data_IF_897435478505
#
_entry.id   IF_897435478505
#
_cell.length_a   1.000
_cell.length_b   1.000
_cell.length_c   1.000
_cell.angle_alpha   90.00
_cell.angle_beta   90.00
_cell.angle_gamma   90.00
#
_symmetry.space_group_name_H-M   'P 1'
#
loop_
_entity.id
_entity.type
_entity.pdbx_description
1 polymer ?
#
# COMPACT_ATOMS: atom_id res chain seq x y z
N UNK A 1 -41.39 -25.85 48.32
CA UNK A 1 -40.65 -24.70 47.54
C UNK A 1 -39.24 -23.85 48.43
N UNK A 2 -38.09 -24.18 47.60
CA UNK A 2 -36.69 -24.29 47.84
C UNK A 2 -35.94 -22.91 47.36
N UNK A 3 -35.72 -21.86 47.72
CA UNK A 3 -35.14 -20.47 47.43
C UNK A 3 -33.77 -21.11 47.38
N UNK A 4 -33.22 -20.84 46.39
CA UNK A 4 -31.54 -20.58 45.97
C UNK A 4 -30.71 -19.76 46.94
N UNK A 5 -29.62 -19.84 47.86
CA UNK A 5 -29.00 -19.23 48.52
C UNK A 5 -27.69 -18.19 47.40
N UNK A 6 -27.29 -17.09 48.16
CA UNK A 6 -26.97 -15.57 47.34
C UNK A 6 -25.75 -15.66 47.31
N UNK A 7 -24.44 -16.82 47.85
CA UNK A 7 -23.10 -16.72 48.22
C UNK A 7 -22.31 -17.57 46.96
N UNK A 8 -22.89 -17.78 45.86
CA UNK A 8 -21.92 -18.44 44.90
C UNK A 8 -21.21 -17.61 43.96
N UNK A 9 -21.57 -16.15 43.87
CA UNK A 9 -20.76 -15.42 42.98
C UNK A 9 -19.43 -14.20 43.31
N UNK A 10 -18.75 -15.12 44.48
CA UNK A 10 -17.47 -13.58 44.81
C UNK A 10 -16.07 -14.76 45.10
N UNK A 11 -15.95 -15.35 44.09
CA UNK A 11 -15.10 -16.17 43.54
C UNK A 11 -13.81 -16.05 42.70
N UNK A 12 -14.17 -15.47 41.56
CA UNK A 12 -13.54 -14.78 40.34
C UNK A 12 -13.05 -13.47 40.19
N UNK A 13 -13.27 -12.06 40.63
CA UNK A 13 -12.47 -11.14 40.73
C UNK A 13 -11.83 -10.94 41.36
N UNK A 14 -11.28 -12.03 42.54
CA UNK A 14 -9.75 -11.76 43.43
C UNK A 14 -8.73 -12.48 42.37
N UNK A 15 -8.46 -12.71 41.53
CA UNK A 15 -7.32 -13.87 41.17
C UNK A 15 -6.52 -12.31 40.35
N UNK A 16 -7.24 -11.79 39.84
CA UNK A 16 -6.47 -10.13 38.80
C UNK A 16 -6.26 -9.21 39.90
N UNK A 17 -6.30 -9.20 41.69
CA UNK A 17 -6.30 -7.96 42.04
C UNK A 17 -4.81 -8.38 42.94
N UNK A 18 -4.38 -9.54 43.24
CA UNK A 18 -3.07 -9.59 44.15
C UNK A 18 -1.83 -9.45 42.98
N UNK A 19 -1.65 -8.44 43.90
CA UNK A 19 0.13 -7.95 43.43
C UNK A 19 1.27 -8.72 43.16
N UNK A 20 1.14 -9.54 43.98
CA UNK A 20 2.05 -10.74 44.21
C UNK A 20 1.87 -11.03 42.51
N UNK A 21 0.53 -11.76 42.17
CA UNK A 21 0.75 -12.56 40.91
C UNK A 21 1.46 -11.39 39.86
N UNK A 22 1.54 -10.33 39.66
CA UNK A 22 1.63 -9.12 38.81
C UNK A 22 3.56 -9.69 38.33
N UNK A 23 4.04 -9.49 40.20
CA UNK A 23 5.43 -9.36 40.28
C UNK A 23 6.09 -10.73 39.80
N UNK A 24 5.34 -12.17 39.70
CA UNK A 24 5.70 -13.39 39.45
C UNK A 24 5.33 -13.02 38.28
N UNK A 25 4.50 -12.68 37.29
CA UNK A 25 4.79 -12.67 35.96
C UNK A 25 5.94 -11.74 34.97
N UNK A 26 6.10 -11.20 35.90
CA UNK A 26 7.32 -9.52 35.74
C UNK A 26 7.97 -11.02 35.72
N UNK A 27 8.94 -11.01 37.06
CA UNK A 27 10.16 -11.92 37.54
C UNK A 27 10.50 -13.06 36.12
N UNK A 28 9.38 -13.38 35.88
CA UNK A 28 9.54 -14.76 34.83
C UNK A 28 9.36 -14.47 33.43
N UNK A 29 8.66 -12.95 33.13
CA UNK A 29 9.21 -12.36 31.37
C UNK A 29 10.26 -11.85 31.39
N UNK A 30 10.99 -11.66 32.65
CA UNK A 30 12.60 -11.05 32.90
C UNK A 30 13.56 -11.96 32.72
N UNK A 31 13.26 -13.31 33.15
CA UNK A 31 14.05 -14.38 33.09
C UNK A 31 14.07 -15.02 31.88
N UNK A 32 12.85 -14.64 30.97
CA UNK A 32 13.02 -15.31 29.91
C UNK A 32 13.59 -14.39 28.33
N UNK A 33 13.16 -13.11 28.84
CA UNK A 33 13.87 -12.36 28.26
C UNK A 33 15.90 -12.63 28.32
N UNK A 34 16.01 -12.34 29.70
CA UNK A 34 17.67 -12.50 29.90
C UNK A 34 18.19 -14.11 29.77
N UNK A 35 17.07 -15.33 29.58
CA UNK A 35 17.56 -16.72 29.02
C UNK A 35 17.53 -16.67 26.94
N UNK A 36 16.64 -15.73 26.91
CA UNK A 36 16.99 -15.44 25.50
C UNK A 36 18.07 -14.78 24.75
N UNK A 37 18.68 -13.54 25.84
CA UNK A 37 19.86 -12.85 25.34
C UNK A 37 20.96 -13.74 25.28
N UNK A 38 20.98 -14.75 26.52
CA UNK A 38 22.17 -15.50 26.59
C UNK A 38 21.99 -16.32 25.73
N UNK A 39 20.70 -17.32 25.21
CA UNK A 39 21.31 -18.46 24.29
C UNK A 39 21.03 -17.89 22.83
N UNK A 40 20.94 -16.81 22.13
CA UNK A 40 21.25 -15.88 21.39
C UNK A 40 22.47 -14.87 21.37
N UNK A 41 23.65 -14.68 21.74
CA UNK A 41 24.67 -13.89 21.93
C UNK A 41 24.51 -12.87 20.38
N UNK A 42 23.18 -11.57 20.53
CA UNK A 42 23.71 -10.96 19.32
C UNK A 42 24.48 -10.44 19.58
N UNK A 43 25.11 -10.71 18.12
CA UNK A 43 26.56 -9.91 17.60
C UNK A 43 27.38 -8.72 18.27
N UNK A 44 28.11 -8.14 18.82
CA UNK A 44 27.98 -6.82 19.29
C UNK A 44 27.84 -5.48 18.27
N UNK A 45 26.55 -4.90 18.90
CA UNK A 45 26.50 -4.28 17.24
C UNK A 45 27.58 -3.01 17.20
N UNK A 46 29.11 -3.29 17.71
CA UNK A 46 30.11 -2.32 17.45
C UNK A 46 30.79 -2.67 16.09
N UNK A 47 30.04 -1.80 15.19
CA UNK A 47 30.40 -1.87 13.63
C UNK A 47 29.18 -1.38 13.02
N UNK A 48 28.69 -0.41 13.41
CA UNK A 48 27.05 -0.27 12.82
C UNK A 48 27.58 1.25 12.08
N UNK A 49 28.67 1.75 11.96
CA UNK A 49 29.27 3.36 11.57
C UNK A 49 29.80 3.18 10.35
N UNK A 50 29.81 1.54 9.72
CA UNK A 50 30.57 1.31 8.37
C UNK A 50 29.42 0.55 7.44
N UNK A 51 27.85 0.18 7.59
CA UNK A 51 27.48 -0.18 6.77
C UNK A 51 26.87 0.70 5.76
N UNK A 52 27.85 0.92 4.75
CA UNK A 52 28.02 1.49 3.61
C UNK A 52 26.35 1.73 3.09
N UNK A 53 24.71 2.23 3.55
CA UNK A 53 24.07 2.02 2.69
C UNK A 53 23.70 1.40 1.33
N UNK A 54 23.44 0.32 1.20
CA UNK A 54 23.21 -0.22 -0.26
C UNK A 54 22.41 0.41 -1.28
N UNK A 55 22.26 1.67 -1.28
CA UNK A 55 20.83 2.55 -1.99
C UNK A 55 20.90 1.40 -2.99
N UNK A 56 21.46 0.68 -3.68
CA UNK A 56 21.14 -0.09 -5.14
C UNK A 56 20.05 -1.15 -4.29
N UNK A 57 20.49 -2.36 -3.61
CA UNK A 57 19.49 -3.00 -3.10
C UNK A 57 18.30 -2.39 -2.26
N UNK A 58 18.65 -1.43 -1.49
CA UNK A 58 17.08 -0.56 -1.05
C UNK A 58 16.58 -0.01 -2.24
N UNK A 59 16.83 0.35 -3.43
CA UNK A 59 15.90 0.77 -4.62
C UNK A 59 15.50 -0.84 -5.30
N UNK A 60 16.19 -1.81 -5.36
CA UNK A 60 15.10 -2.56 -5.86
C UNK A 60 13.80 -3.90 -5.09
N UNK A 61 14.34 -3.13 -3.79
CA UNK A 61 13.36 -3.72 -2.72
C UNK A 61 11.80 -2.82 -2.75
N UNK A 62 12.14 -1.70 -2.79
CA UNK A 62 11.04 -0.51 -3.67
C UNK A 62 10.86 -0.55 -4.95
N UNK A 63 11.31 -1.01 -5.53
CA UNK A 63 10.92 -1.74 -7.15
C UNK A 63 9.87 -2.47 -7.13
N UNK A 64 9.83 -3.24 -6.09
CA UNK A 64 9.15 -4.42 -6.11
C UNK A 64 7.65 -4.22 -5.61
N UNK A 65 7.64 -2.99 -4.95
CA UNK A 65 6.27 -1.89 -4.44
C UNK A 65 5.62 -1.44 -5.45
N UNK A 66 6.29 -1.34 -6.86
CA UNK A 66 5.60 -0.21 -7.75
C UNK A 66 5.53 -0.88 -9.52
N UNK A 67 4.53 -0.91 -9.72
CA UNK A 67 4.54 -1.45 -11.48
C UNK A 67 6.07 -0.47 -12.11
N UNK A 68 6.08 -1.03 -13.17
CA UNK A 68 7.52 -0.16 -13.80
C UNK A 68 7.57 1.20 -14.53
N UNK A 69 6.26 1.10 -15.01
CA UNK A 69 5.31 2.27 -15.18
C UNK A 69 5.41 3.93 -14.35
N UNK A 70 5.03 3.42 -13.18
CA UNK A 70 5.12 4.15 -12.04
C UNK A 70 6.39 4.39 -11.77
N UNK A 71 7.41 3.54 -12.00
CA UNK A 71 8.88 3.70 -11.71
C UNK A 71 9.53 4.72 -12.29
N UNK A 72 9.40 4.61 -13.88
CA UNK A 72 9.40 5.15 -14.83
C UNK A 72 9.17 6.86 -14.77
N UNK A 73 8.02 7.26 -14.05
CA UNK A 73 7.24 8.38 -13.95
C UNK A 73 8.23 8.60 -12.94
N UNK A 74 8.15 7.97 -11.77
CA UNK A 74 8.76 8.13 -10.18
C UNK A 74 10.38 8.87 -11.18
N UNK A 75 11.12 8.48 -11.73
CA UNK A 75 12.76 8.39 -11.96
C UNK A 75 12.65 9.80 -13.52
N UNK A 76 11.57 9.97 -13.77
CA UNK A 76 11.26 10.90 -14.98
C UNK A 76 11.06 11.93 -13.82
N UNK A 77 10.66 12.54 -12.93
CA UNK A 77 10.55 13.44 -11.66
C UNK A 77 11.77 13.87 -11.18
N UNK A 78 12.79 13.65 -11.16
CA UNK A 78 14.45 13.37 -10.37
C UNK A 78 14.77 14.42 -11.51
N UNK A 79 15.33 15.71 -11.02
CA UNK A 79 15.53 16.45 -11.26
C UNK A 79 17.34 17.40 -11.58
N UNK A 80 17.93 16.24 -10.34
CA UNK A 80 19.22 16.43 -10.66
C UNK A 80 19.87 15.99 -12.17
N UNK A 81 20.70 16.98 -12.62
CA UNK A 81 21.35 16.49 -13.84
C UNK A 81 22.49 15.22 -13.87
N UNK A 82 23.22 15.44 -12.59
CA UNK A 82 24.24 14.24 -12.43
C UNK A 82 23.41 13.15 -12.74
N UNK A 83 22.43 12.50 -12.18
CA UNK A 83 21.48 11.48 -12.74
C UNK A 83 21.39 10.79 -13.56
N UNK A 84 20.94 11.80 -14.66
CA UNK A 84 20.79 11.77 -16.16
C UNK A 84 22.40 11.61 -16.57
N UNK A 85 23.12 12.44 -16.41
CA UNK A 85 24.00 12.48 -16.78
C UNK A 85 25.03 10.45 -16.60
N UNK A 86 25.19 10.29 -15.21
CA UNK A 86 25.67 8.77 -14.88
C UNK A 86 24.95 8.14 -16.02
N UNK A 87 23.56 8.12 -16.27
CA UNK A 87 22.88 7.19 -16.94
C UNK A 87 22.96 7.41 -18.46
N UNK A 88 23.27 8.32 -19.28
CA UNK A 88 23.29 8.54 -20.26
C UNK A 88 25.22 7.99 -20.62
N UNK A 89 25.83 8.37 -19.85
CA UNK A 89 26.88 7.73 -20.23
C UNK A 89 27.51 6.83 -20.16
N UNK A 90 26.48 6.05 -18.90
CA UNK A 90 26.83 4.31 -18.93
C UNK A 90 26.16 3.38 -20.30
N UNK A 91 24.97 4.31 -20.99
CA UNK A 91 24.33 3.73 -22.02
C UNK A 91 25.49 4.31 -23.33
N UNK A 92 25.99 5.22 -23.44
CA UNK A 92 26.97 5.70 -24.47
C UNK A 92 28.48 4.35 -24.11
N UNK A 93 29.24 4.01 -22.91
CA UNK A 93 29.61 3.15 -22.72
C UNK A 93 29.64 1.74 -23.36
N UNK A 94 28.03 1.28 -23.12
CA UNK A 94 27.80 0.38 -23.25
C UNK A 94 27.67 -0.59 -25.10
N UNK A 95 27.61 1.31 -25.75
CA UNK A 95 27.42 1.34 -27.44
C UNK A 95 28.51 1.41 -27.73
N UNK A 96 29.94 1.24 -26.85
CA UNK A 96 31.23 1.52 -27.23
C UNK A 96 31.20 2.73 -27.97
N UNK A 97 30.26 4.01 -27.79
CA UNK A 97 30.16 5.37 -28.73
C UNK A 97 30.74 6.44 -27.54
N UNK A 98 32.29 6.94 -28.21
CA UNK A 98 32.77 8.18 -27.86
C UNK A 98 31.47 9.56 -28.44
N UNK A 99 30.82 9.41 -28.86
CA UNK A 99 29.76 10.35 -29.59
C UNK A 99 29.07 10.96 -28.06
N UNK A 100 29.64 11.09 -27.33
CA UNK A 100 29.49 12.71 -26.22
C UNK A 100 29.33 13.66 -26.90
N UNK A 101 28.79 14.50 -27.92
CA UNK A 101 28.42 15.30 -28.62
C UNK A 101 28.64 16.52 -27.49
N UNK A 102 29.98 17.08 -27.36
CA UNK A 102 30.34 17.79 -26.88
C UNK A 102 29.79 18.60 -25.63
N UNK A 103 29.80 17.51 -24.16
CA UNK A 103 28.38 17.76 -23.32
C UNK A 103 28.73 18.87 -22.57
N UNK A 104 29.90 19.70 -22.85
CA UNK A 104 29.95 20.94 -21.47
C UNK A 104 29.01 21.74 -21.50
N UNK A 105 28.23 22.19 -22.12
CA UNK A 105 26.60 22.94 -22.27
C UNK A 105 25.66 22.08 -22.05
N UNK A 106 25.52 21.23 -21.45
CA UNK A 106 24.44 20.16 -21.02
C UNK A 106 24.27 20.90 -18.93
N UNK A 107 24.09 21.80 -19.03
CA UNK A 107 23.60 21.90 -17.49
C UNK A 107 22.22 21.62 -17.08
N UNK A 108 21.28 21.63 -17.35
CA UNK A 108 19.80 21.10 -17.28
C UNK A 108 19.80 19.21 -17.22
N UNK A 109 18.83 19.07 -16.10
CA UNK A 109 18.94 17.27 -16.22
C UNK A 109 17.75 16.88 -17.46
N UNK A 110 16.83 17.83 -18.41
CA UNK A 110 16.08 17.76 -19.06
C UNK A 110 16.72 17.82 -20.29
N UNK A 111 18.26 18.00 -20.62
CA UNK A 111 18.60 18.09 -21.58
C UNK A 111 19.50 16.15 -21.45
N UNK A 112 20.46 16.09 -20.34
CA UNK A 112 20.47 15.10 -20.04
C UNK A 112 19.55 13.80 -20.27
N UNK A 113 18.06 13.67 -19.50
CA UNK A 113 17.24 12.79 -19.84
C UNK A 113 16.84 12.60 -21.35
N UNK A 114 17.21 13.64 -21.99
CA UNK A 114 16.75 13.70 -23.51
C UNK A 114 18.05 12.71 -24.49
N UNK A 115 19.23 12.89 -23.69
CA UNK A 115 20.37 12.21 -24.36
C UNK A 115 20.13 10.79 -23.60
N UNK A 116 19.92 10.65 -22.70
CA UNK A 116 19.85 9.29 -21.97
C UNK A 116 18.36 8.48 -23.03
N UNK A 117 17.42 8.99 -23.16
CA UNK A 117 16.34 8.45 -24.18
C UNK A 117 16.77 8.19 -25.21
N UNK A 118 17.64 9.26 -26.22
CA UNK A 118 18.46 8.73 -26.95
C UNK A 118 19.05 7.73 -27.55
N UNK A 119 19.81 7.64 -26.49
CA UNK A 119 20.99 5.98 -26.33
C UNK A 119 20.60 4.78 -26.00
N UNK A 120 19.39 5.23 -24.71
CA UNK A 120 18.07 3.83 -24.92
C UNK A 120 17.42 3.35 -26.16
N UNK A 121 17.05 4.71 -27.09
CA UNK A 121 16.64 4.20 -28.49
C UNK A 121 17.71 3.71 -29.19
N UNK A 122 18.98 4.01 -28.91
CA UNK A 122 19.86 3.61 -29.67
C UNK A 122 19.67 1.94 -29.32
N UNK A 123 20.34 1.82 -28.08
CA UNK A 123 20.48 0.60 -27.33
C UNK A 123 19.08 -0.63 -27.90
N UNK A 124 17.90 -0.07 -28.84
CA UNK A 124 16.86 -0.76 -28.94
C UNK A 124 16.90 -0.88 -30.06
N UNK A 125 17.56 0.26 -30.93
CA UNK A 125 17.57 -0.11 -32.33
C UNK A 125 19.18 -1.12 -32.63
N UNK A 126 20.18 -1.35 -31.92
CA UNK A 126 20.66 -2.52 -32.27
C UNK A 126 20.49 -3.44 -31.77
N UNK A 127 19.10 -3.68 -31.70
CA UNK A 127 18.31 -5.09 -30.95
C UNK A 127 18.31 -5.62 -29.73
N UNK A 128 18.61 -4.71 -28.64
CA UNK A 128 18.22 -4.72 -27.29
C UNK A 128 16.67 -4.82 -26.56
N UNK A 129 16.17 -5.35 -26.13
CA UNK A 129 14.87 -5.48 -25.45
C UNK A 129 15.12 -4.30 -24.27
N UNK A 130 13.52 -3.73 -24.11
CA UNK A 130 13.24 -3.54 -22.91
C UNK A 130 14.23 -3.53 -22.00
N UNK A 131 13.71 -4.86 -21.61
CA UNK A 131 14.18 -5.83 -20.39
C UNK A 131 15.69 -5.44 -20.55
N UNK A 132 16.08 -5.74 -21.64
CA UNK A 132 17.67 -5.70 -21.75
C UNK A 132 18.49 -4.17 -21.49
N UNK A 133 17.35 -3.52 -21.70
CA UNK A 133 17.98 -1.66 -21.53
C UNK A 133 17.83 -1.69 -19.60
N UNK A 134 17.00 -2.07 -19.07
CA UNK A 134 16.70 -1.92 -18.18
C UNK A 134 17.97 -2.63 -17.57
N UNK A 135 18.03 -4.26 -18.03
CA UNK A 135 19.26 -5.18 -17.36
C UNK A 135 20.71 -4.23 -17.32
N UNK A 136 20.90 -3.27 -18.33
CA UNK A 136 21.91 -2.78 -18.80
C UNK A 136 22.02 -1.75 -17.40
N UNK A 137 20.97 -0.68 -17.34
CA UNK A 137 20.86 0.05 -16.19
C UNK A 137 21.01 -0.20 -14.96
N UNK A 138 20.55 -1.39 -14.75
CA UNK A 138 20.74 -2.46 -13.50
C UNK A 138 22.68 -2.54 -13.03
N UNK A 139 23.16 -2.54 -14.17
CA UNK A 139 24.76 -2.68 -14.11
C UNK A 139 25.10 -1.38 -13.65
N UNK A 140 24.53 -0.54 -13.39
CA UNK A 140 25.11 0.91 -12.87
C UNK A 140 25.51 0.73 -11.08
N UNK A 141 26.96 1.30 -10.87
CA UNK A 141 27.64 0.70 -9.89
C UNK A 141 27.96 2.18 -9.16
N UNK A 142 27.08 3.23 -9.36
CA UNK A 142 26.94 4.49 -8.48
C UNK A 142 26.43 4.56 -7.26
N UNK A 143 26.64 4.59 -6.21
CA UNK A 143 25.67 4.76 -5.19
C UNK A 143 25.52 6.28 -4.94
N UNK A 144 25.72 7.10 -5.74
CA UNK A 144 25.54 8.70 -5.64
C UNK A 144 23.89 8.40 -6.77
N UNK A 145 23.89 7.94 -8.03
CA UNK A 145 23.25 7.27 -8.80
C UNK A 145 22.16 6.89 -8.02
N UNK A 146 21.82 5.65 -7.23
CA UNK A 146 20.94 5.03 -6.60
C UNK A 146 20.40 5.75 -5.88
N UNK A 147 21.40 6.40 -4.68
CA UNK A 147 20.90 7.25 -3.59
C UNK A 147 19.74 8.22 -4.52
N UNK A 148 20.14 9.18 -5.56
CA UNK A 148 18.82 9.97 -5.99
C UNK A 148 17.08 9.55 -6.36
N UNK A 149 17.41 8.34 -6.80
CA UNK A 149 16.71 7.35 -7.42
C UNK A 149 15.72 6.27 -5.70
N UNK A 150 16.47 6.24 -4.94
CA UNK A 150 15.82 5.71 -3.45
C UNK A 150 14.93 6.77 -3.21
N UNK A 151 15.45 8.33 -2.60
CA UNK A 151 15.04 9.30 -2.58
C UNK A 151 13.77 9.41 -2.90
N UNK A 152 13.39 9.53 -4.36
CA UNK A 152 11.94 9.76 -4.66
C UNK A 152 11.25 8.59 -4.65
N UNK A 153 11.32 6.95 -4.45
CA UNK A 153 10.87 6.24 -3.94
C UNK A 153 10.43 5.98 -3.17
N UNK A 154 11.22 6.35 -1.57
CA UNK A 154 11.00 6.53 -0.47
C UNK A 154 9.89 7.70 -0.18
N UNK A 155 10.30 8.87 -0.58
CA UNK A 155 8.76 10.37 -0.81
C UNK A 155 7.98 9.62 -1.36
N UNK A 156 7.42 8.60 -2.16
CA UNK A 156 6.38 8.02 -3.26
C UNK A 156 6.04 7.31 -1.99
N UNK A 157 6.97 6.35 -0.97
CA UNK A 157 6.02 5.31 -0.02
C UNK A 157 5.10 5.98 0.55
N UNK A 158 6.28 7.04 1.16
CA UNK A 158 5.82 8.13 2.25
C UNK A 158 4.65 8.79 2.30
N UNK A 159 4.40 9.30 1.24
CA UNK A 159 2.76 9.91 0.61
C UNK A 159 2.19 8.85 0.48
N UNK A 160 2.18 7.74 -0.19
CA UNK A 160 1.00 6.95 -0.18
C UNK A 160 0.82 6.27 1.31
N UNK A 161 1.55 6.32 2.13
CA UNK A 161 1.54 5.62 3.33
C UNK A 161 0.59 6.74 4.33
N UNK A 162 0.98 7.97 4.26
CA UNK A 162 -0.07 9.44 4.41
C UNK A 162 -1.41 9.35 4.30
N UNK A 163 -1.21 9.26 2.54
CA UNK A 163 -2.64 8.98 2.48
C UNK A 163 -3.52 8.07 2.99
N UNK A 164 -3.16 6.66 3.21
CA UNK A 164 -4.03 5.72 3.53
C UNK A 164 -4.05 6.03 5.14
N UNK A 165 -3.04 6.82 6.03
CA UNK A 165 -3.44 7.04 7.14
C UNK A 165 -4.66 8.17 7.29
N UNK A 166 -4.86 9.41 6.79
CA UNK A 166 -5.78 9.95 6.79
C UNK A 166 -7.01 9.45 6.29
N UNK A 167 -7.13 8.43 5.21
CA UNK A 167 -7.84 7.98 4.89
C UNK A 167 -8.57 6.80 5.97
N UNK A 168 -7.80 6.27 7.11
CA UNK A 168 -8.50 5.69 8.15
C UNK A 168 -8.84 6.36 8.93
N UNK A 169 -8.52 7.44 9.21
CA UNK A 169 -8.93 8.43 10.19
C UNK A 169 -10.07 9.26 10.16
N UNK A 170 -10.36 9.51 8.82
CA UNK A 170 -11.67 9.76 7.82
C UNK A 170 -12.69 8.80 8.42
N UNK A 171 -12.37 7.67 7.65
CA UNK A 171 -13.74 6.57 8.11
C UNK A 171 -13.66 6.18 9.60
N UNK A 172 -12.85 6.19 10.61
CA UNK A 172 -13.14 6.18 11.92
C UNK A 172 -14.00 7.12 12.73
N UNK A 173 -13.47 8.39 12.21
CA UNK A 173 -14.49 9.91 12.47
C UNK A 173 -15.77 9.91 12.20
N UNK A 174 -16.14 9.11 10.89
CA UNK A 174 -17.40 9.22 10.31
C UNK A 174 -18.26 7.88 10.57
N UNK A 175 -17.30 6.82 11.01
CA UNK A 175 -18.54 5.73 11.91
C UNK A 175 -18.82 6.09 13.13
N UNK A 176 -17.77 6.89 14.08
CA UNK A 176 -18.02 7.73 15.12
C UNK A 176 -19.51 8.73 15.24
N UNK A 177 -19.40 9.17 13.85
CA UNK A 177 -20.30 10.61 13.71
C UNK A 177 -22.04 9.14 13.91
N UNK A 178 -21.65 8.68 12.71
CA UNK A 178 -22.72 7.99 12.55
C UNK A 178 -23.48 6.91 13.37
N UNK A 179 -22.22 6.63 14.74
CA UNK A 179 -22.73 6.29 15.91
C UNK A 179 -23.54 6.88 16.66
N UNK A 180 -23.03 8.36 16.84
CA UNK A 180 -23.82 9.12 17.27
C UNK A 180 -25.09 9.64 16.99
N UNK A 181 -25.20 9.72 15.84
CA UNK A 181 -26.32 9.58 14.99
C UNK A 181 -27.56 8.91 15.41
N UNK A 182 -26.98 7.83 15.49
CA UNK A 182 -28.07 6.77 15.47
C UNK A 182 -28.53 6.65 16.99
N UNK A 183 -27.39 6.71 18.05
CA UNK A 183 -28.02 6.94 19.70
C UNK A 183 -28.99 8.39 19.62
N UNK A 184 -28.62 9.64 19.30
CA UNK A 184 -29.91 10.37 19.18
C UNK A 184 -31.08 10.33 18.43
N UNK A 185 -30.77 9.44 17.01
CA UNK A 185 -32.24 9.25 16.74
C UNK A 185 -32.95 8.57 18.01
N UNK A 186 -32.28 7.40 18.33
CA UNK A 186 -33.39 6.39 19.57
C UNK A 186 -33.86 7.21 20.43
N UNK A 187 -32.54 7.98 21.30
CA UNK A 187 -33.43 8.83 21.93
C UNK A 187 -34.50 10.04 22.21
N UNK A 188 -34.04 10.46 21.18
CA UNK A 188 -35.85 11.24 20.12
C UNK A 188 -36.88 10.68 20.23
N UNK A 189 -36.64 9.10 19.58
CA UNK A 189 -37.52 8.35 19.25
C UNK A 189 -38.44 8.16 20.93
N UNK A 190 -37.53 7.61 21.88
CA UNK A 190 -37.74 7.50 23.48
C UNK A 190 -38.86 8.64 23.81
N UNK A 191 -38.13 10.13 23.72
CA UNK A 191 -38.81 11.15 24.71
C UNK A 191 -40.26 11.49 23.48
N UNK A 192 -40.21 11.03 21.97
CA UNK A 192 -41.89 11.38 21.26
C UNK A 192 -42.38 10.25 21.54
N UNK A 193 -42.35 8.91 22.05
CA UNK A 193 -43.34 8.32 22.85
C UNK A 193 -43.64 8.12 24.52
N UNK A 194 -42.89 8.81 25.23
CA UNK A 194 -43.35 9.46 25.95
C UNK A 194 -44.24 10.50 26.44
N UNK A 195 -43.80 11.36 25.38
CA UNK A 195 -44.96 12.45 25.03
C UNK A 195 -46.21 12.44 24.05
N UNK A 196 -46.31 11.42 23.68
CA UNK A 196 -47.61 10.69 22.91
C UNK A 196 -48.68 10.41 23.86
N UNK A 197 -49.69 10.54 23.61
CA UNK A 197 -51.17 10.79 24.42
C UNK A 197 -51.55 9.12 23.93
N UNK A 198 -51.67 8.12 25.12
CA UNK A 198 -52.18 6.75 24.87
C UNK A 198 -52.70 6.88 23.74
N UNK A 199 -52.41 5.63 22.98
CA UNK A 199 -53.29 4.78 21.83
C UNK A 199 -54.64 4.65 22.34
N UNK A 200 -55.76 4.84 21.73
CA UNK A 200 -56.90 4.69 22.31
C UNK A 200 -57.29 3.21 22.22
N UNK A 201 -57.83 2.65 22.99
CA UNK A 201 -57.80 1.12 22.85
C UNK A 201 -58.80 0.57 21.96
N UNK A 202 -58.36 0.72 20.60
CA UNK A 202 -58.78 -0.18 20.01
C UNK A 202 -59.71 -1.95 19.83
N UNK A 203 -61.06 -1.64 20.29
CA UNK A 203 -61.60 -3.06 20.70
C UNK A 203 -60.85 -4.16 20.00
N UNK A 204 -60.92 -5.32 20.33
CA UNK A 204 -60.86 -6.67 20.13
C UNK A 204 -62.06 -6.55 19.36
N UNK A 205 -61.95 -6.39 17.67
CA UNK A 205 -62.34 -7.38 16.76
C UNK A 205 -61.71 -8.44 16.42
N UNK A 206 -61.61 -9.75 17.22
CA UNK A 206 -61.02 -11.12 16.50
C UNK A 206 -61.97 -11.13 14.94
N UNK A 207 -61.32 -11.53 14.19
CA UNK A 207 -60.97 -12.11 13.20
C UNK A 207 -59.83 -13.13 12.74
N UNK A 208 -59.68 -14.45 12.46
CA UNK A 208 -58.49 -15.22 12.33
C UNK A 208 -57.41 -14.94 11.35
N UNK A 209 -56.53 -14.71 11.72
CA UNK A 209 -55.31 -15.14 10.62
C UNK A 209 -54.64 -15.80 11.56
N UNK A 210 -54.79 -17.53 10.87
CA UNK A 210 -53.53 -18.13 11.35
C UNK A 210 -52.61 -18.06 10.09
N UNK A 211 -51.36 -17.44 10.41
CA UNK A 211 -50.04 -17.66 9.94
C UNK A 211 -48.72 -18.08 10.62
N UNK A 212 -48.41 -19.56 9.82
CA UNK A 212 -47.66 -19.73 11.11
C UNK A 212 -46.42 -19.18 10.63
N UNK A 213 -45.57 -19.75 12.07
CA UNK A 213 -44.44 -19.91 12.08
C UNK A 213 -43.05 -20.65 10.95
N UNK A 214 -42.42 -19.70 10.20
CA UNK A 214 -40.83 -20.71 10.30
C UNK A 214 -40.37 -19.83 9.14
N UNK A 215 -38.83 -18.80 9.37
CA UNK A 215 -37.92 -19.98 9.80
C UNK A 215 -36.59 -18.87 9.60
N UNK A 216 -35.75 -18.92 10.48
CA UNK A 216 -34.25 -18.06 10.80
C UNK A 216 -33.05 -18.63 9.91
N UNK A 217 -33.07 -17.70 8.95
CA UNK A 217 -31.20 -18.05 9.17
C UNK A 217 -30.54 -18.96 7.94
N UNK A 218 -30.20 -18.00 6.67
CA UNK A 218 -28.46 -18.12 6.76
C UNK A 218 -28.63 -17.69 5.31
N UNK A 219 -27.42 -16.59 5.81
CA UNK A 219 -26.39 -15.80 4.10
C UNK A 219 -25.32 -16.95 4.07
N UNK A 220 -25.66 -17.32 3.10
CA UNK A 220 -24.81 -18.54 2.49
C UNK A 220 -24.11 -17.28 1.74
N UNK A 221 -22.86 -17.33 1.90
CA UNK A 221 -21.86 -17.04 1.02
C UNK A 221 -21.49 -17.67 -0.18
N UNK A 222 -21.90 -16.99 -0.89
CA UNK A 222 -21.47 -18.15 -2.34
C UNK A 222 -20.41 -16.70 -3.14
N UNK A 223 -19.14 -17.72 -3.26
CA UNK A 223 -18.47 -17.33 -4.41
C UNK A 223 -18.87 -18.34 -5.59
N UNK A 224 -19.18 -17.55 -6.32
CA UNK A 224 -18.76 -17.94 -7.62
C UNK A 224 -18.34 -16.98 -8.96
N UNK A 225 -16.85 -17.18 -8.75
CA UNK A 225 -16.00 -17.72 -10.00
C UNK A 225 -16.83 -16.91 -11.38
N UNK A 226 -16.10 -16.35 -11.67
CA UNK A 226 -15.48 -16.31 -13.48
C UNK A 226 -16.70 -16.64 -14.55
N UNK A 227 -16.95 -15.84 -14.97
CA UNK A 227 -17.33 -15.11 -16.18
C UNK A 227 -16.35 -13.72 -16.65
N UNK A 228 -15.55 -13.83 -17.49
CA UNK A 228 -15.42 -14.87 -18.36
C UNK A 228 -15.74 -14.00 -19.75
N UNK A 229 -15.70 -12.42 -19.70
CA UNK A 229 -16.06 -11.57 -21.12
C UNK A 229 -14.28 -11.10 -21.78
N UNK A 230 -14.13 -12.01 -22.54
CA UNK A 230 -13.07 -11.58 -23.55
C UNK A 230 -13.98 -10.61 -24.62
N UNK A 231 -13.91 -9.49 -25.02
CA UNK A 231 -14.46 -8.69 -25.86
C UNK A 231 -12.84 -8.15 -26.59
N UNK A 232 -12.74 -9.53 -27.27
CA UNK A 232 -12.41 -9.37 -28.81
C UNK A 232 -12.66 -8.50 -29.68
N UNK A 233 -12.06 -6.93 -30.27
CA UNK A 233 -12.60 -6.52 -31.14
C UNK A 233 -11.33 -5.95 -31.91
N UNK A 234 -10.70 -7.21 -32.64
CA UNK A 234 -9.87 -6.87 -33.67
C UNK A 234 -11.13 -6.35 -34.93
N UNK A 235 -10.40 -5.39 -35.62
CA UNK A 235 -10.55 -5.13 -37.00
C UNK A 235 -11.12 -3.65 -37.22
N UNK A 236 -10.11 -3.02 -37.71
CA UNK A 236 -10.24 -2.07 -38.72
C UNK A 236 -8.67 -2.07 -39.27
N UNK A 237 -8.08 -2.99 -40.15
CA UNK A 237 -6.90 -2.57 -41.34
C UNK A 237 -8.20 -1.45 -42.36
N UNK A 238 -6.79 -1.34 -42.46
CA UNK A 238 -6.34 0.08 -44.09
C UNK A 238 -7.52 1.07 -44.66
N UNK A 239 -6.71 2.05 -44.47
CA UNK A 239 -6.62 2.64 -46.14
C UNK A 239 -5.41 3.60 -45.75
N UNK A 240 -4.04 3.18 -46.47
CA UNK A 240 -3.21 3.81 -46.88
C UNK A 240 -3.53 4.30 -48.23
N UNK A 241 -3.08 6.23 -48.29
CA UNK A 241 -2.94 6.35 -49.96
C UNK A 241 -1.04 6.26 -49.65
N UNK A 242 -0.40 5.67 -50.73
CA UNK A 242 0.15 6.07 -51.74
C UNK A 242 -0.28 6.75 -53.01
N UNK A 243 -0.17 7.99 -53.00
CA UNK A 243 0.98 8.68 -53.97
C UNK A 243 0.91 10.29 -54.21
N UNK A 244 2.15 10.54 -54.41
CA UNK A 244 2.63 11.01 -55.70
C UNK A 244 4.39 11.31 -55.72
N UNK A 245 5.61 10.90 -56.12
CA UNK A 245 6.60 11.38 -56.51
C UNK A 245 6.34 12.83 -57.53
N UNK A 246 7.09 13.64 -57.26
CA UNK A 246 7.07 14.83 -58.70
C UNK A 246 8.23 15.68 -58.04
N UNK A 247 9.40 15.76 -58.01
CA UNK A 247 10.07 16.80 -59.02
C UNK A 247 10.28 17.85 -58.75
N UNK A 248 10.92 18.58 -58.22
CA UNK A 248 12.37 19.62 -58.55
C UNK A 248 13.39 20.24 -57.02
#
# INVERSE_FOLDING_TARGET
MKTPSPDAKRGFDKFFASTEGHEDLCQRLDAAIRQQQEATPEPPSSDHESLEEDHKWQCNILHDQFESSDIDKMRNAIWQPDYWKIECQHYANVLNQFLLCDTDDMVTAQRWRTAASMYEGLLRLNGLSTDDTRLIRHSIESQKYWEMEKDVLQQQVALREHEMHEAARARKKDIQRQRGERVRRRLRAIEEEETSPPPHPKQVLRLDSIASRTRSRSRVSQAARVTGAKSTNQRRRRRVPHSDSANL
#
